data_IF_561150358528
#
_entry.id   IF_561150358528
#
_cell.length_a   1.000
_cell.length_b   1.000
_cell.length_c   1.000
_cell.angle_alpha   90.00
_cell.angle_beta   90.00
_cell.angle_gamma   90.00
#
_symmetry.space_group_name_H-M   'P 1'
#
loop_
_entity.id
_entity.type
_entity.pdbx_description
1 polymer ?
#
# COMPACT_ATOMS: atom_id res chain seq x y z
N UNK A 1 13.02 -17.92 -10.79
CA UNK A 1 14.15 -17.84 -11.37
C UNK A 1 14.78 -18.51 -12.07
N UNK A 2 15.44 -19.50 -10.99
CA UNK A 2 16.81 -20.43 -10.95
C UNK A 2 15.68 -21.52 -12.44
N UNK A 3 14.45 -22.09 -12.06
CA UNK A 3 13.71 -23.16 -12.81
C UNK A 3 13.62 -22.53 -14.06
N UNK A 4 13.24 -21.35 -14.34
CA UNK A 4 13.50 -20.53 -15.80
C UNK A 4 15.12 -20.81 -16.11
N UNK A 5 16.06 -20.95 -16.07
CA UNK A 5 17.13 -21.05 -16.50
C UNK A 5 18.54 -19.87 -16.16
N UNK A 6 17.66 -19.15 -15.06
CA UNK A 6 18.45 -17.86 -14.91
C UNK A 6 19.48 -18.15 -13.64
N UNK A 7 20.75 -17.48 -14.21
CA UNK A 7 21.36 -17.29 -12.41
C UNK A 7 21.51 -16.75 -11.97
N UNK A 8 20.87 -16.85 -10.50
CA UNK A 8 20.48 -15.68 -9.60
C UNK A 8 21.60 -15.83 -8.19
N UNK A 9 22.37 -14.98 -7.94
CA UNK A 9 23.12 -14.61 -7.40
C UNK A 9 22.47 -13.71 -5.51
N UNK A 10 22.74 -13.85 -4.46
CA UNK A 10 22.17 -13.33 -3.57
C UNK A 10 23.54 -12.14 -3.19
N UNK A 11 23.18 -10.86 -2.97
CA UNK A 11 24.10 -9.83 -2.89
C UNK A 11 23.44 -8.41 -1.67
N UNK A 12 24.18 -8.72 -0.60
CA UNK A 12 24.15 -8.07 0.43
C UNK A 12 24.58 -6.75 0.22
N UNK A 13 23.52 -5.87 0.42
CA UNK A 13 23.58 -4.50 0.35
C UNK A 13 23.69 -3.81 1.94
N UNK A 14 25.20 -3.41 2.09
CA UNK A 14 25.76 -2.74 3.07
C UNK A 14 25.93 -1.17 2.28
N UNK A 15 25.42 0.01 3.54
CA UNK A 15 26.06 1.08 3.30
C UNK A 15 27.09 1.54 3.09
N UNK A 16 28.13 0.91 3.65
CA UNK A 16 29.70 1.50 3.59
C UNK A 16 30.44 0.65 2.02
N UNK A 17 29.59 0.05 1.61
CA UNK A 17 29.93 -0.57 0.45
C UNK A 17 29.34 -0.60 -1.33
N UNK A 18 28.65 0.88 -0.35
CA UNK A 18 27.69 1.04 -1.56
C UNK A 18 27.87 1.46 -3.13
N UNK A 19 29.43 1.90 -3.32
CA UNK A 19 30.06 2.17 -4.57
C UNK A 19 30.46 0.70 -4.91
N UNK A 20 31.09 -0.43 -4.30
CA UNK A 20 31.11 -1.44 -4.77
C UNK A 20 29.58 -1.94 -5.28
N UNK A 21 29.15 -2.22 -4.23
CA UNK A 21 27.50 -2.54 -4.55
C UNK A 21 27.17 -2.39 -5.98
N UNK A 22 27.01 -0.78 -6.15
CA UNK A 22 26.44 -0.97 -7.66
C UNK A 22 27.36 -0.48 -8.85
N UNK A 23 28.74 -1.07 -8.19
CA UNK A 23 29.68 -1.66 -9.53
C UNK A 23 29.37 -2.76 -10.01
N UNK A 24 29.11 -4.12 -8.85
CA UNK A 24 28.90 -5.28 -8.90
C UNK A 24 27.41 -5.42 -9.58
N UNK A 25 26.07 -4.58 -9.22
CA UNK A 25 25.04 -4.49 -9.77
C UNK A 25 25.14 -4.64 -12.06
N UNK A 26 26.22 -3.85 -11.92
CA UNK A 26 26.04 -3.21 -13.39
C UNK A 26 26.44 -4.84 -14.37
N UNK A 27 27.06 -5.59 -13.77
CA UNK A 27 27.31 -6.63 -14.18
C UNK A 27 26.30 -8.07 -14.48
N UNK A 28 24.96 -7.27 -14.11
CA UNK A 28 23.77 -8.44 -13.95
C UNK A 28 22.72 -7.90 -15.06
N UNK A 29 21.80 -8.77 -15.85
CA UNK A 29 21.08 -8.41 -16.79
C UNK A 29 19.76 -7.45 -16.19
N UNK A 30 19.36 -8.05 -14.67
CA UNK A 30 18.30 -7.31 -14.47
C UNK A 30 18.29 -7.74 -12.49
N UNK A 31 17.95 -6.75 -11.72
CA UNK A 31 18.09 -6.88 -10.22
C UNK A 31 16.53 -6.95 -9.57
N UNK A 32 16.39 -7.71 -8.93
CA UNK A 32 15.68 -7.99 -7.61
C UNK A 32 15.38 -7.21 -6.48
N UNK A 33 14.95 -6.07 -6.13
CA UNK A 33 15.46 -5.45 -5.05
C UNK A 33 14.84 -5.96 -3.80
N UNK A 34 14.91 -6.73 -2.92
CA UNK A 34 14.42 -7.06 -1.50
C UNK A 34 15.19 -6.06 -0.50
N UNK A 35 15.44 -4.83 -0.58
CA UNK A 35 15.26 -3.49 0.41
C UNK A 35 14.22 -3.43 1.14
N UNK A 36 13.61 -3.54 2.21
CA UNK A 36 12.63 -2.50 2.29
C UNK A 36 13.16 -1.33 2.69
N UNK A 37 12.10 -0.33 2.20
CA UNK A 37 12.15 1.03 2.77
C UNK A 37 12.15 1.54 3.66
N UNK A 38 13.40 2.19 4.21
CA UNK A 38 13.35 2.59 5.64
C UNK A 38 14.50 1.88 6.03
N UNK A 39 14.50 0.52 5.75
CA UNK A 39 15.78 -0.08 6.72
C UNK A 39 17.11 0.21 6.11
N UNK A 40 17.61 0.98 5.15
CA UNK A 40 18.80 1.31 4.75
C UNK A 40 19.33 2.60 5.96
N UNK A 41 17.70 3.06 5.84
CA UNK A 41 18.44 4.26 7.00
C UNK A 41 18.14 4.01 8.24
N UNK A 42 17.79 3.09 8.94
CA UNK A 42 18.32 2.41 10.02
C UNK A 42 19.11 2.07 10.52
N UNK A 43 19.68 1.38 9.42
CA UNK A 43 20.61 0.79 9.24
C UNK A 43 22.28 1.92 9.18
N UNK A 44 21.57 3.38 9.14
CA UNK A 44 22.79 4.25 9.00
C UNK A 44 23.08 4.53 7.71
N UNK A 45 21.99 3.80 6.35
CA UNK A 45 22.72 4.68 5.50
C UNK A 45 21.68 5.40 5.01
N UNK A 46 21.82 6.03 3.37
CA UNK A 46 21.02 7.10 2.48
C UNK A 46 20.01 6.05 1.91
N UNK A 47 19.16 6.35 1.83
CA UNK A 47 18.32 5.34 1.24
C UNK A 47 17.74 6.54 -0.37
N UNK A 48 17.97 7.93 -0.33
CA UNK A 48 17.76 8.66 -1.08
C UNK A 48 18.91 8.08 -1.95
N UNK A 49 20.28 8.39 -1.64
CA UNK A 49 21.68 7.28 -2.09
C UNK A 49 21.39 6.35 -3.01
N UNK A 50 20.42 4.96 -2.30
CA UNK A 50 20.39 3.89 -3.07
C UNK A 50 19.34 3.88 -4.11
N UNK A 51 18.68 4.96 -3.76
CA UNK A 51 17.10 5.36 -4.54
C UNK A 51 17.93 5.34 -6.19
N UNK A 52 19.00 6.34 -6.22
CA UNK A 52 19.20 7.82 -6.93
C UNK A 52 20.44 6.18 -7.36
N UNK A 53 21.32 5.69 -6.64
CA UNK A 53 22.14 4.70 -7.84
C UNK A 53 21.11 3.91 -8.69
N UNK A 54 20.47 3.13 -8.10
CA UNK A 54 19.52 2.12 -8.79
C UNK A 54 18.67 3.23 -9.95
N UNK A 55 18.42 4.10 -9.85
CA UNK A 55 17.79 5.05 -11.04
C UNK A 55 19.10 5.09 -12.22
N UNK A 56 19.79 5.34 -11.94
CA UNK A 56 21.41 5.37 -12.55
C UNK A 56 22.17 3.76 -13.07
N UNK A 57 21.21 3.11 -12.71
CA UNK A 57 21.42 1.45 -12.93
C UNK A 57 20.61 1.10 -14.27
N UNK A 58 19.22 1.80 -13.94
CA UNK A 58 17.96 1.58 -14.67
C UNK A 58 18.02 2.15 -16.16
N UNK A 59 18.80 3.45 -15.86
CA UNK A 59 19.19 4.79 -16.96
C UNK A 59 20.44 4.08 -17.62
N UNK A 60 20.94 3.41 -17.25
CA UNK A 60 21.92 2.39 -18.09
C UNK A 60 21.43 1.46 -18.59
N UNK A 61 20.27 0.53 -18.44
CA UNK A 61 19.56 -0.81 -19.22
C UNK A 61 19.54 -1.24 -18.43
N UNK A 62 20.08 -1.66 -16.98
CA UNK A 62 19.98 -2.66 -16.40
C UNK A 62 18.35 -2.51 -15.28
N UNK A 63 17.45 -3.68 -15.50
CA UNK A 63 15.97 -3.69 -15.22
C UNK A 63 16.42 -3.61 -13.65
N UNK A 64 15.38 -2.93 -12.87
CA UNK A 64 15.29 -3.29 -11.43
C UNK A 64 13.69 -3.35 -11.50
N UNK A 65 13.18 -4.51 -10.60
CA UNK A 65 12.33 -4.99 -9.73
C UNK A 65 12.27 -4.80 -8.72
N UNK A 66 10.92 -3.80 -7.86
CA UNK A 66 10.58 -2.83 -8.52
C UNK A 66 11.67 -1.52 -8.76
N UNK A 67 11.70 -0.71 -9.74
CA UNK A 67 12.30 0.56 -9.85
C UNK A 67 12.39 1.33 -8.49
N UNK A 68 12.75 2.31 -8.37
CA UNK A 68 12.29 3.28 -7.30
C UNK A 68 11.71 4.31 -7.50
N UNK A 69 11.42 4.00 -8.84
CA UNK A 69 10.08 5.25 -9.74
C UNK A 69 8.58 4.25 -9.05
N UNK A 70 8.54 3.50 -9.54
CA UNK A 70 7.33 2.23 -8.98
C UNK A 70 7.25 2.57 -7.92
N UNK A 71 8.70 2.14 -6.57
CA UNK A 71 8.25 2.51 -5.29
C UNK A 71 7.53 3.28 -5.22
N UNK A 72 8.10 4.62 -5.44
CA UNK A 72 7.83 5.94 -5.66
C UNK A 72 6.11 6.46 -5.46
N UNK A 73 5.54 5.96 -7.11
CA UNK A 73 4.33 6.35 -7.74
C UNK A 73 3.96 5.80 -7.18
N UNK A 74 3.52 3.94 -7.69
CA UNK A 74 2.69 3.01 -7.05
C UNK A 74 2.31 2.62 -5.98
N UNK A 75 3.62 2.75 -4.96
CA UNK A 75 3.64 2.37 -3.67
C UNK A 75 2.90 3.81 -2.92
N UNK A 76 2.81 4.85 -3.36
CA UNK A 76 2.28 6.16 -2.73
C UNK A 76 1.11 6.39 -2.58
N UNK A 77 -0.01 6.69 -1.30
CA UNK A 77 -1.17 6.47 -1.28
C UNK A 77 -2.25 7.63 -2.44
N UNK A 78 -1.57 8.89 -3.03
CA UNK A 78 -1.91 9.43 -3.69
C UNK A 78 -2.03 8.53 -5.40
N UNK A 79 -1.66 7.27 -5.70
CA UNK A 79 -1.87 6.54 -6.75
C UNK A 79 -3.50 5.81 -6.43
N UNK A 80 -4.24 6.19 -5.09
CA UNK A 80 -5.39 6.12 -5.00
C UNK A 80 -6.61 7.06 -6.07
N UNK A 81 -6.06 8.19 -6.09
CA UNK A 81 -6.33 9.44 -6.68
C UNK A 81 -6.55 9.20 -8.01
N UNK A 82 -5.16 9.13 -8.50
CA UNK A 82 -4.80 8.64 -10.25
C UNK A 82 -5.53 7.64 -10.75
N UNK A 83 -6.02 6.65 -9.78
CA UNK A 83 -7.01 5.80 -10.46
C UNK A 83 -8.29 5.61 -10.12
N UNK A 84 -8.87 7.21 -9.59
CA UNK A 84 -10.37 7.25 -8.55
C UNK A 84 -11.22 6.93 -9.88
N UNK A 85 -11.18 7.26 -10.98
CA UNK A 85 -12.33 7.28 -12.48
C UNK A 85 -12.44 5.71 -12.45
N UNK A 86 -11.53 4.76 -12.02
CA UNK A 86 -11.20 3.44 -12.89
C UNK A 86 -12.36 2.70 -12.31
N UNK A 87 -12.71 1.06 -12.67
CA UNK A 87 -13.65 0.23 -12.04
C UNK A 87 -13.39 0.05 -10.50
N UNK A 88 -12.21 -0.06 -10.02
CA UNK A 88 -11.73 0.19 -8.88
C UNK A 88 -11.38 1.20 -8.15
N UNK A 89 -11.62 2.27 -8.53
CA UNK A 89 -11.73 3.46 -8.53
C UNK A 89 -13.05 4.03 -7.75
N UNK A 90 -12.25 5.07 -6.66
CA UNK A 90 -13.55 5.63 -5.77
C UNK A 90 -13.27 7.29 -6.02
N UNK A 91 -14.30 7.71 -6.70
CA UNK A 91 -14.46 9.10 -7.47
C UNK A 91 -14.15 10.42 -6.09
N UNK A 92 -14.56 9.94 -5.15
CA UNK A 92 -14.78 10.99 -4.24
C UNK A 92 -13.11 11.23 -3.55
N UNK A 93 -11.66 10.13 -3.81
CA UNK A 93 -10.64 10.25 -3.18
C UNK A 93 -9.78 11.55 -3.51
N UNK A 94 -9.48 12.30 -3.14
CA UNK A 94 -8.80 13.81 -3.12
C UNK A 94 -7.45 13.27 -2.58
N UNK A 95 -6.42 14.10 -3.23
CA UNK A 95 -5.19 14.45 -2.39
C UNK A 95 -4.45 15.71 -2.51
N UNK A 96 -4.24 15.82 -0.99
CA UNK A 96 -3.71 17.48 -0.41
C UNK A 96 -2.17 17.62 -0.55
N UNK A 97 -1.65 18.21 -0.87
CA UNK A 97 0.04 18.83 -1.00
C UNK A 97 0.33 20.16 -0.31
N UNK A 98 -0.88 20.37 0.69
CA UNK A 98 -0.42 21.91 1.07
C UNK A 98 -1.58 21.74 2.12
N UNK A 99 -1.14 22.86 3.62
CA UNK A 99 -1.85 22.90 4.51
C UNK A 99 -3.54 23.32 4.07
N UNK A 100 -3.20 24.33 3.12
CA UNK A 100 -4.41 25.48 2.99
C UNK A 100 -5.28 24.36 2.00
N UNK A 101 -5.12 23.90 1.22
CA UNK A 101 -6.23 22.90 0.56
C UNK A 101 -6.42 21.47 1.69
N UNK A 102 -5.76 21.13 2.42
CA UNK A 102 -6.20 20.37 3.43
C UNK A 102 -7.04 20.66 4.15
N UNK A 103 -6.78 21.77 4.69
CA UNK A 103 -7.72 22.57 5.91
C UNK A 103 -9.41 23.08 5.26
N UNK A 104 -9.50 23.44 4.05
CA UNK A 104 -10.35 23.73 3.27
C UNK A 104 -11.32 22.28 2.96
N UNK A 105 -10.82 21.18 2.08
CA UNK A 105 -10.93 20.47 1.47
C UNK A 105 -11.54 19.27 2.50
N UNK A 106 -10.36 18.48 3.64
CA UNK A 106 -11.10 17.74 4.68
C UNK A 106 -12.34 18.61 5.08
N UNK A 107 -12.26 19.84 5.57
CA UNK A 107 -13.58 20.52 5.98
C UNK A 107 -15.19 20.16 5.57
N UNK A 108 -15.12 20.22 4.18
CA UNK A 108 -15.96 19.75 3.23
C UNK A 108 -16.40 18.55 3.26
N UNK A 109 -15.15 17.77 2.96
CA UNK A 109 -15.38 16.02 2.19
C UNK A 109 -16.19 15.41 3.97
N UNK A 110 -15.48 15.96 5.06
CA UNK A 110 -15.74 15.37 6.67
C UNK A 110 -17.15 15.81 6.84
N UNK A 111 -17.68 16.93 6.39
CA UNK A 111 -19.41 17.57 6.66
C UNK A 111 -19.93 16.74 5.93
N UNK A 112 -19.68 16.13 4.85
CA UNK A 112 -20.38 15.16 3.87
C UNK A 112 -21.04 13.77 4.33
N UNK A 113 -19.70 12.99 4.83
CA UNK A 113 -20.04 11.54 5.02
C UNK A 113 -17.95 11.09 5.35
N UNK A 114 -18.73 10.11 6.43
CA UNK A 114 -17.17 9.64 6.96
C UNK A 114 -15.72 9.57 6.24
N UNK A 115 -15.39 9.86 6.50
CA UNK A 115 -13.75 9.89 5.65
C UNK A 115 -12.92 8.72 6.19
N UNK A 116 -11.79 8.30 5.33
CA UNK A 116 -10.63 7.87 6.07
C UNK A 116 -9.44 8.93 5.56
N UNK A 117 -8.79 8.85 6.26
CA UNK A 117 -7.26 10.18 6.05
C UNK A 117 -6.11 8.95 6.12
N UNK A 118 -5.21 9.64 5.21
CA UNK A 118 -4.25 8.34 5.16
C UNK A 118 -2.61 9.50 4.89
N UNK A 119 -1.70 9.29 5.38
CA UNK A 119 -0.61 9.74 5.05
C UNK A 119 0.26 8.93 4.03
N UNK A 120 1.01 9.69 3.45
CA UNK A 120 1.76 9.34 2.31
C UNK A 120 2.68 7.73 2.43
N UNK A 121 3.18 8.04 3.53
CA UNK A 121 4.74 6.89 3.81
C UNK A 121 4.28 6.64 5.17
N UNK A 122 3.86 4.92 5.38
CA UNK A 122 3.71 4.72 6.67
C UNK A 122 3.33 2.90 6.54
N UNK A 123 3.65 2.10 7.10
CA UNK A 123 3.48 0.56 7.34
C UNK A 123 2.23 0.06 8.21
N UNK A 124 1.44 -0.81 8.22
CA UNK A 124 1.06 -1.64 9.24
C UNK A 124 -0.54 -0.28 9.68
N UNK A 125 -0.86 0.03 8.71
CA UNK A 125 -2.04 0.92 9.26
C UNK A 125 -1.47 2.31 10.11
N UNK A 126 -0.40 3.02 10.46
CA UNK A 126 -0.16 3.72 11.17
C UNK A 126 -0.60 5.08 10.28
N UNK A 127 -1.12 6.15 10.83
CA UNK A 127 -1.46 7.58 9.55
C UNK A 127 -2.63 7.47 8.75
N UNK A 128 -3.48 5.75 9.26
CA UNK A 128 -4.41 5.67 8.37
C UNK A 128 -5.65 5.82 9.45
N UNK A 129 -6.45 7.20 9.18
CA UNK A 129 -7.63 7.24 10.88
C UNK A 129 -8.92 7.21 9.65
N UNK A 130 -9.85 6.23 10.61
CA UNK A 130 -11.69 6.16 9.92
C UNK A 130 -11.91 7.22 11.45
N UNK A 131 -12.49 8.69 10.17
CA UNK A 131 -13.02 9.60 10.96
C UNK A 131 -14.33 9.71 10.92
N UNK A 132 -15.84 9.68 12.21
CA UNK A 132 -16.89 10.20 11.91
C UNK A 132 -16.88 11.38 12.42
N UNK A 133 -17.98 12.69 11.79
CA UNK A 133 -18.49 13.41 12.99
C UNK A 133 -19.29 12.91 13.96
N UNK A 134 -18.95 13.55 15.30
CA UNK A 134 -19.38 13.07 16.77
C UNK A 134 -20.97 12.93 16.72
N UNK A 135 -21.67 14.60 16.13
CA UNK A 135 -23.01 14.58 15.78
C UNK A 135 -23.31 14.18 14.90
N UNK A 136 -23.22 13.48 13.70
CA UNK A 136 -23.84 12.76 12.55
C UNK A 136 -24.51 14.00 11.90
N UNK A 137 -23.90 15.10 11.69
CA UNK A 137 -24.91 16.39 10.98
C UNK A 137 -24.38 16.80 10.00
N UNK A 138 -24.28 15.18 8.89
CA UNK A 138 -23.77 15.30 7.89
C UNK A 138 -24.93 16.10 6.36
N UNK A 139 -24.47 16.90 5.74
CA UNK A 139 -24.94 18.05 5.08
C UNK A 139 -25.44 16.45 3.40
N UNK A 140 -26.19 16.95 2.97
CA UNK A 140 -27.11 16.29 1.86
C UNK A 140 -26.47 16.59 0.65
N UNK A 141 -25.90 17.27 0.22
CA UNK A 141 -24.78 17.67 -0.91
C UNK A 141 -23.76 18.12 -0.49
N UNK A 142 -22.74 17.53 -1.08
CA UNK A 142 -21.11 17.62 -1.30
C UNK A 142 -20.99 19.15 -1.38
N UNK A 143 -20.21 19.75 -0.65
CA UNK A 143 -19.83 21.89 -0.41
C UNK A 143 -21.31 22.39 -0.14
N UNK A 144 -22.50 21.58 0.77
CA UNK A 144 -23.40 22.70 1.15
C UNK A 144 -23.24 22.90 2.52
N UNK A 145 -22.32 22.37 2.86
CA UNK A 145 -21.14 22.88 4.55
C UNK A 145 -20.26 22.72 3.93
N UNK A 146 -19.09 23.41 5.06
CA UNK A 146 -18.17 22.92 5.84
C UNK A 146 -17.61 22.55 7.52
N UNK A 147 -17.91 21.55 8.07
CA UNK A 147 -17.15 21.87 9.11
C UNK A 147 -16.67 23.09 10.02
N UNK A 148 -16.88 23.11 11.57
CA UNK A 148 -16.18 24.33 11.92
C UNK A 148 -14.80 23.55 12.73
N UNK A 149 -14.30 24.20 13.22
CA UNK A 149 -12.79 23.80 13.60
C UNK A 149 -13.37 23.24 15.61
N UNK A 150 -14.35 23.41 15.68
CA UNK A 150 -14.99 23.21 17.48
C UNK A 150 -15.83 21.81 17.12
N UNK A 151 -15.97 21.19 16.03
CA UNK A 151 -16.73 20.22 15.78
C UNK A 151 -16.06 18.78 16.30
N UNK A 152 -16.44 18.08 17.19
CA UNK A 152 -15.86 16.79 17.16
C UNK A 152 -16.13 15.67 16.38
N UNK A 153 -14.57 14.97 16.24
CA UNK A 153 -14.61 13.70 15.81
C UNK A 153 -14.39 12.26 16.45
N UNK A 154 -14.63 11.53 16.19
CA UNK A 154 -14.28 10.00 16.40
C UNK A 154 -13.34 9.70 15.06
N UNK A 155 -12.39 9.42 15.84
CA UNK A 155 -11.22 8.81 15.22
C UNK A 155 -10.98 7.52 15.58
N UNK A 156 -10.52 6.61 14.74
CA UNK A 156 -9.98 5.04 14.55
C UNK A 156 -8.56 5.22 14.11
N UNK A 157 -7.41 4.99 14.62
CA UNK A 157 -6.46 4.46 14.04
C UNK A 157 -6.43 3.35 13.42
N UNK A 158 -6.26 3.07 12.28
CA UNK A 158 -6.05 1.27 11.79
C UNK A 158 -4.25 0.45 12.16
N UNK A 159 -4.06 1.15 12.61
CA UNK A 159 -2.40 0.48 12.72
C UNK A 159 -2.91 -0.32 14.65
N UNK A 160 -3.46 -0.69 15.45
CA UNK A 160 -4.06 -0.91 16.30
C UNK A 160 -5.50 -0.64 17.26
N UNK A 161 -6.22 0.53 16.02
CA UNK A 161 -8.04 0.15 16.75
C UNK A 161 -7.90 1.20 17.72
N UNK A 162 -7.35 1.78 18.31
CA UNK A 162 -7.65 2.68 19.50
C UNK A 162 -8.33 3.73 18.45
N UNK A 163 -9.35 4.24 19.79
CA UNK A 163 -10.46 5.17 19.35
C UNK A 163 -9.91 6.43 20.10
N UNK A 164 -10.15 7.78 19.47
CA UNK A 164 -9.83 9.10 20.45
C UNK A 164 -10.61 10.18 19.65
N UNK A 165 -11.23 10.96 20.63
CA UNK A 165 -11.79 12.26 20.13
C UNK A 165 -10.99 13.26 20.33
N UNK A 166 -11.07 14.20 18.87
CA UNK A 166 -10.42 15.54 18.78
C UNK A 166 -11.38 16.03 18.15
N UNK A 167 -11.04 17.70 17.70
CA UNK A 167 -12.02 18.59 17.03
C UNK A 167 -11.72 18.63 15.69
N UNK A 168 -11.83 18.76 14.79
CA UNK A 168 -11.48 19.25 13.42
C UNK A 168 -10.14 19.73 13.11
N UNK A 169 -10.06 21.13 14.09
CA UNK A 169 -9.03 21.97 14.57
C UNK A 169 -7.79 21.04 14.83
N UNK A 170 -8.36 20.15 15.97
CA UNK A 170 -7.22 19.52 16.57
C UNK A 170 -6.35 18.88 15.57
N UNK A 171 -7.37 17.82 14.94
CA UNK A 171 -6.62 17.02 13.75
C UNK A 171 -5.87 17.75 12.77
N UNK A 172 -6.95 18.65 12.15
CA UNK A 172 -5.61 19.41 11.30
C UNK A 172 -4.94 19.98 11.66
N UNK A 173 -4.37 20.51 12.82
CA UNK A 173 -3.20 20.54 13.06
C UNK A 173 -2.24 19.57 13.50
N UNK A 174 -2.55 18.57 13.44
CA UNK A 174 -1.84 17.50 13.81
C UNK A 174 -1.24 16.77 12.66
N UNK A 175 -2.09 16.53 11.57
CA UNK A 175 -1.83 16.40 10.47
C UNK A 175 -1.01 17.32 9.46
N UNK A 176 -0.70 18.34 9.51
CA UNK A 176 -0.13 19.45 9.27
C UNK A 176 1.43 19.40 10.45
N UNK A 177 1.27 20.01 11.52
CA UNK A 177 2.07 20.26 12.68
C UNK A 177 2.63 19.27 13.97
N UNK A 178 1.86 18.14 13.77
CA UNK A 178 2.13 16.70 14.33
C UNK A 178 2.14 17.42 16.03
N UNK A 179 2.12 16.52 16.71
CA UNK A 179 1.62 16.08 18.36
C UNK A 179 2.27 17.61 18.76
N UNK A 180 1.81 18.98 18.92
CA UNK A 180 1.83 19.91 19.66
C UNK A 180 0.58 20.33 20.60
N UNK A 181 0.61 21.67 21.45
CA UNK A 181 -0.38 22.24 22.28
C UNK A 181 -1.40 22.39 21.40
N UNK A 182 -1.78 22.88 20.34
CA UNK A 182 -2.77 23.03 19.76
C UNK A 182 -3.54 22.35 18.84
N UNK A 183 -2.53 20.54 18.71
CA UNK A 183 -3.34 19.99 17.89
C UNK A 183 -4.29 18.91 19.82
N UNK A 184 -3.92 19.21 20.77
CA UNK A 184 -4.17 18.61 22.05
C UNK A 184 -3.70 17.27 21.95
N UNK A 185 -3.05 16.41 22.87
CA UNK A 185 -3.07 15.31 23.16
C UNK A 185 -3.88 14.17 22.59
N UNK A 186 -2.52 13.58 21.84
CA UNK A 186 -2.66 12.12 21.23
C UNK A 186 -1.78 11.05 21.91
N UNK A 187 -2.87 9.95 21.38
CA UNK A 187 -2.55 8.65 22.00
C UNK A 187 -1.37 7.94 20.87
N UNK A 188 -1.47 8.24 19.63
CA UNK A 188 -1.39 7.80 18.40
C UNK A 188 0.51 6.99 18.75
N UNK A 189 0.55 5.87 18.03
CA UNK A 189 1.96 5.92 17.98
C UNK A 189 2.94 7.10 16.93
N UNK A 190 2.46 7.13 16.06
CA UNK A 190 2.58 8.14 15.01
C UNK A 190 2.55 9.70 15.42
N UNK A 191 3.53 10.66 14.76
CA UNK A 191 3.75 12.05 15.22
C UNK A 191 3.37 13.20 14.21
N UNK A 192 1.99 12.67 13.00
CA UNK A 192 1.34 13.37 12.42
C UNK A 192 2.48 13.88 11.43
N UNK A 193 2.16 15.29 11.28
CA UNK A 193 3.23 16.05 10.15
C UNK A 193 3.03 15.76 8.63
N UNK A 194 2.12 14.80 8.40
CA UNK A 194 2.20 14.41 6.92
C UNK A 194 2.15 14.79 5.61
N UNK A 195 2.56 16.31 5.52
CA UNK A 195 3.27 17.38 5.11
C UNK A 195 4.46 17.94 4.78
N UNK A 196 5.32 17.03 5.82
CA UNK A 196 6.83 17.59 6.04
C UNK A 196 7.35 17.51 5.01
N UNK A 197 8.57 18.70 4.78
CA UNK A 197 9.39 18.40 3.61
C UNK A 197 8.64 18.24 2.30
N UNK A 198 7.33 18.65 2.51
CA UNK A 198 6.67 19.22 1.04
C UNK A 198 6.56 17.77 0.00
N UNK A 199 5.89 18.42 -1.03
CA UNK A 199 5.79 17.42 -2.18
C UNK A 199 7.11 16.98 -2.38
N UNK A 200 7.98 17.36 -2.79
CA UNK A 200 9.52 16.84 -3.24
C UNK A 200 9.63 15.98 -2.13
N UNK A 201 9.39 15.91 -0.96
CA UNK A 201 10.07 14.95 0.00
C UNK A 201 8.46 13.58 0.49
N UNK A 202 7.76 13.41 -0.27
CA UNK A 202 6.54 13.10 -0.38
C UNK A 202 5.37 13.20 0.19
N UNK A 203 5.43 14.89 1.30
CA UNK A 203 4.05 15.23 1.66
C UNK A 203 3.53 14.70 1.22
N UNK A 204 2.15 14.09 1.81
CA UNK A 204 1.04 14.09 0.99
C UNK A 204 -0.04 14.08 1.98
N UNK A 205 -1.18 13.99 1.72
CA UNK A 205 -2.67 13.39 2.78
C UNK A 205 -3.64 12.80 1.38
N UNK A 206 -4.29 11.87 1.69
CA UNK A 206 -5.11 11.40 0.81
C UNK A 206 -6.15 11.44 1.94
N UNK A 207 -7.65 11.67 1.29
CA UNK A 207 -9.03 11.58 1.61
C UNK A 207 -9.47 10.74 1.34
N UNK A 208 -10.16 9.78 1.38
CA UNK A 208 -11.18 8.93 1.04
C UNK A 208 -12.46 8.32 1.75
N UNK A 209 -13.32 8.94 1.27
CA UNK A 209 -14.80 7.89 1.37
C UNK A 209 -14.69 6.67 2.35
N UNK A 210 -15.39 6.78 3.79
CA UNK A 210 -15.26 5.42 4.22
C UNK A 210 -16.18 4.70 3.65
N UNK A 211 -15.82 3.23 3.25
CA UNK A 211 -16.60 2.31 2.99
C UNK A 211 -17.13 1.24 4.42
N UNK A 212 -18.01 1.50 4.45
CA UNK A 212 -18.41 0.76 5.68
C UNK A 212 -18.40 -0.99 5.90
N UNK A 213 -18.45 -1.57 4.82
CA UNK A 213 -18.27 -2.98 5.05
C UNK A 213 -17.01 -3.12 4.51
N UNK A 214 -16.02 -2.81 5.68
CA UNK A 214 -14.37 -3.44 5.47
C UNK A 214 -14.94 -4.03 6.56
N UNK A 215 -16.16 -4.05 7.53
CA UNK A 215 -15.84 -5.32 8.18
C UNK A 215 -15.81 -6.52 7.95
N UNK A 216 -16.38 -6.25 6.90
CA UNK A 216 -16.73 -8.02 5.74
C UNK A 216 -15.51 -8.46 5.32
N UNK A 217 -14.42 -7.62 5.83
CA UNK A 217 -13.02 -7.75 5.08
C UNK A 217 -12.39 -6.65 4.10
N UNK A 218 -11.19 -6.92 3.93
CA UNK A 218 -10.46 -6.52 2.85
C UNK A 218 -9.65 -7.52 1.83
N UNK A 219 -9.72 -7.77 0.95
CA UNK A 219 -8.97 -8.59 -0.12
C UNK A 219 -7.22 -8.10 -0.42
N UNK A 220 -6.95 -9.24 0.06
CA UNK A 220 -5.70 -8.75 -0.69
C UNK A 220 -5.06 -9.72 -1.83
N UNK A 221 -5.22 -9.06 -2.99
CA UNK A 221 -5.00 -10.25 -4.18
C UNK A 221 -2.95 -10.23 -4.12
N UNK A 222 -2.67 -11.24 -4.25
CA UNK A 222 -0.65 -11.49 -4.44
C UNK A 222 -0.89 -11.68 -6.05
N UNK A 223 -0.08 -11.02 -6.44
CA UNK A 223 0.08 -10.64 -7.63
C UNK A 223 2.01 -10.94 -8.32
N UNK A 224 1.78 -11.49 -9.28
CA UNK A 224 2.71 -11.52 -10.11
C UNK A 224 2.83 -11.30 -11.67
N UNK A 225 3.65 -9.89 -11.37
CA UNK A 225 3.45 -9.51 -12.85
C UNK A 225 2.07 -9.28 -12.79
N UNK A 226 1.35 -9.44 -14.56
CA UNK A 226 -0.25 -9.01 -14.49
C UNK A 226 -1.17 -10.17 -14.33
N UNK A 227 -0.39 -11.26 -13.71
CA UNK A 227 -1.98 -12.45 -12.90
C UNK A 227 -1.69 -12.51 -11.18
N UNK A 228 -2.67 -12.97 -10.42
CA UNK A 228 -3.42 -13.29 -9.74
C UNK A 228 -2.82 -14.49 -9.49
N UNK A 229 -2.02 -14.71 -8.54
CA UNK A 229 -1.66 -15.66 -7.73
C UNK A 229 -2.45 -16.73 -6.44
N UNK A 230 -2.95 -15.33 -5.75
CA UNK A 230 -3.63 -16.20 -4.54
C UNK A 230 -4.34 -15.08 -3.83
N UNK A 231 -5.72 -15.27 -3.01
CA UNK A 231 -6.05 -13.99 -2.52
C UNK A 231 -6.33 -14.66 -1.27
N UNK A 232 -6.26 -12.97 -0.48
CA UNK A 232 -5.92 -13.55 1.13
C UNK A 232 -7.49 -12.76 1.28
N UNK A 233 -8.16 -13.15 1.97
CA UNK A 233 -9.45 -12.28 2.55
C UNK A 233 -9.01 -12.13 4.17
N UNK A 234 -8.83 -10.65 4.97
CA UNK A 234 -8.59 -10.68 5.89
C UNK A 234 -9.93 -9.88 6.40
N UNK A 235 -10.19 -10.82 7.19
CA UNK A 235 -11.37 -10.22 8.05
C UNK A 235 -11.44 -9.73 9.51
N UNK A 236 -11.57 -8.49 9.78
CA UNK A 236 -11.35 -7.76 11.04
C UNK A 236 -11.80 -8.41 12.36
N UNK A 237 -11.41 -8.65 13.60
CA UNK A 237 -11.95 -9.53 14.80
C UNK A 237 -13.02 -9.18 14.78
N UNK A 238 -14.26 -9.34 15.54
CA UNK A 238 -15.69 -8.41 15.62
C UNK A 238 -15.50 -7.63 16.66
N UNK A 239 -16.18 -6.94 16.20
CA UNK A 239 -16.27 -5.38 16.60
C UNK A 239 -15.28 -4.32 16.40
N UNK A 240 -13.87 -4.69 15.35
CA UNK A 240 -12.65 -4.16 15.13
C UNK A 240 -13.40 -3.94 13.23
N UNK A 241 -12.34 -2.35 12.97
CA UNK A 241 -12.56 -2.19 11.67
C UNK A 241 -11.49 -2.31 10.94
N UNK A 242 -10.18 -2.28 11.64
CA UNK A 242 -8.93 -2.68 10.76
C UNK A 242 -8.29 -4.29 10.69
N UNK A 243 -7.71 -4.60 9.85
CA UNK A 243 -7.39 -6.19 9.45
C UNK A 243 -6.02 -6.19 9.33
N UNK A 244 -5.25 -5.60 10.34
CA UNK A 244 -3.95 -4.89 10.21
C UNK A 244 -3.35 -6.57 11.04
N UNK A 245 -2.06 -7.03 10.63
CA UNK A 245 -1.80 -8.24 11.17
C UNK A 245 -1.20 -7.68 12.70
N UNK A 246 -1.62 -8.44 13.95
CA UNK A 246 -1.75 -8.35 14.96
C UNK A 246 -3.13 -7.50 15.98
N UNK A 247 -3.59 -7.51 15.32
CA UNK A 247 -5.03 -6.87 15.09
C UNK A 247 -6.11 -8.08 16.31
N UNK A 248 -6.16 -9.18 15.58
CA UNK A 248 -6.81 -10.17 15.71
C UNK A 248 -7.47 -10.90 14.82
N UNK A 249 -6.70 -9.79 13.72
CA UNK A 249 -7.98 -10.61 12.69
C UNK A 249 -7.70 -12.02 11.97
N UNK A 250 -9.10 -12.75 11.23
CA UNK A 250 -8.83 -13.87 10.35
C UNK A 250 -8.75 -13.78 9.10
N UNK A 251 -8.01 -14.40 8.74
CA UNK A 251 -7.18 -14.60 7.04
C UNK A 251 -7.95 -15.72 6.78
N UNK A 252 -8.36 -15.75 5.97
CA UNK A 252 -8.61 -16.91 4.95
C UNK A 252 -8.17 -16.72 3.69
N UNK A 253 -7.23 -18.41 2.66
CA UNK A 253 -6.58 -18.10 1.87
C UNK A 253 -7.44 -18.84 0.27
N UNK A 254 -7.39 -18.33 -0.43
CA UNK A 254 -8.13 -19.11 -1.65
C UNK A 254 -7.26 -18.85 -2.94
N UNK A 255 -7.37 -19.49 -4.02
CA UNK A 255 -7.15 -19.81 -5.12
C UNK A 255 -7.24 -18.83 -5.94
N UNK A 256 -6.62 -18.03 -7.17
CA UNK A 256 -6.25 -16.89 -8.16
C UNK A 256 -8.16 -17.37 -8.96
N UNK A 257 -8.92 -18.36 -8.92
CA UNK A 257 -9.80 -18.55 -9.60
C UNK A 257 -10.66 -18.83 -8.57
N UNK A 258 -11.01 -18.19 -7.74
CA UNK A 258 -11.96 -18.39 -6.46
C UNK A 258 -13.39 -17.88 -7.29
N UNK A 259 -14.60 -18.56 -7.38
CA UNK A 259 -15.75 -17.86 -8.28
C UNK A 259 -16.37 -16.92 -6.97
N UNK A 260 -15.87 -16.62 -5.84
CA UNK A 260 -17.01 -15.45 -5.20
C UNK A 260 -16.39 -14.22 -5.40
N UNK A 261 -15.19 -14.24 -6.12
CA UNK A 261 -14.49 -12.78 -6.23
C UNK A 261 -14.41 -12.95 -7.74
N UNK A 262 -14.80 -13.97 -8.48
CA UNK A 262 -14.92 -13.23 -9.97
C UNK A 262 -15.16 -12.04 -10.90
N UNK A 263 -16.08 -11.75 -10.38
CA UNK A 263 -16.73 -10.25 -10.51
C UNK A 263 -15.19 -9.16 -10.57
N UNK A 264 -14.90 -9.28 -9.59
CA UNK A 264 -13.72 -8.59 -9.17
C UNK A 264 -12.52 -8.96 -9.56
N UNK A 265 -11.81 -9.52 -9.94
CA UNK A 265 -11.03 -10.77 -11.00
C UNK A 265 -10.93 -10.11 -12.05
N UNK A 266 -12.26 -10.39 -13.17
CA UNK A 266 -12.30 -10.51 -13.93
C UNK A 266 -12.41 -8.96 -14.51
N UNK A 267 -12.91 -7.95 -13.63
CA UNK A 267 -12.54 -6.36 -14.12
C UNK A 267 -11.39 -5.93 -13.68
N UNK A 268 -10.67 -6.13 -12.69
CA UNK A 268 -9.77 -5.83 -12.61
C UNK A 268 -8.31 -6.30 -13.42
N UNK A 269 -8.61 -7.15 -13.71
CA UNK A 269 -7.61 -8.23 -14.82
C UNK A 269 -7.91 -7.04 -16.12
N UNK A 270 -8.89 -7.63 -16.39
CA UNK A 270 -9.57 -6.79 -18.23
C UNK A 270 -8.97 -5.60 -18.55
N UNK A 271 -10.05 -4.91 -17.43
CA UNK A 271 -9.99 -3.29 -17.43
C UNK A 271 -9.49 -2.82 -16.64
N UNK A 272 -9.22 -2.53 -15.61
CA UNK A 272 -8.33 -1.23 -14.48
C UNK A 272 -6.64 -1.45 -14.91
N UNK A 273 -6.32 -3.26 -14.86
CA UNK A 273 -4.86 -3.61 -14.64
C UNK A 273 -4.10 -2.57 -16.22
N UNK A 274 -4.29 -3.18 -17.15
CA UNK A 274 -3.46 -2.64 -18.16
C UNK A 274 -3.38 -1.01 -18.36
N UNK A 275 -4.29 -0.29 -17.49
CA UNK A 275 -4.42 1.45 -17.25
C UNK A 275 -3.59 1.99 -16.05
N UNK A 276 -3.64 0.99 -14.80
CA UNK A 276 -2.78 1.16 -13.72
C UNK A 276 -1.64 1.98 -14.25
N UNK A 277 -0.51 1.49 -14.59
CA UNK A 277 0.75 1.97 -14.59
C UNK A 277 0.92 3.24 -15.86
N UNK A 278 -0.63 3.19 -16.93
CA UNK A 278 0.25 4.79 -17.45
C UNK A 278 -0.60 5.82 -16.49
N UNK A 279 -1.97 5.45 -15.39
CA UNK A 279 -2.47 6.35 -15.21
C UNK A 279 -1.50 7.11 -13.87
N UNK A 280 -0.50 6.19 -13.63
CA UNK A 280 0.69 6.27 -12.03
C UNK A 280 1.95 7.06 -12.85
N UNK A 281 1.61 7.32 -14.24
CA UNK A 281 2.84 8.15 -15.09
C UNK A 281 4.44 7.13 -14.80
N UNK A 282 3.99 5.93 -15.19
CA UNK A 282 4.86 4.91 -15.46
C UNK A 282 4.65 3.95 -16.89
N UNK A 283 4.07 4.21 -17.55
CA UNK A 283 3.71 3.33 -18.88
C UNK A 283 4.99 2.88 -19.38
N UNK A 284 6.21 3.03 -19.14
CA UNK A 284 7.45 2.91 -19.57
C UNK A 284 7.70 1.81 -18.72
N UNK A 285 7.12 2.00 -17.61
CA UNK A 285 7.70 1.18 -16.14
C UNK A 285 7.21 -1.20 -17.01
N UNK A 286 7.98 -1.69 -16.52
CA UNK A 286 6.99 -3.13 -16.14
C UNK A 286 6.49 -3.39 -15.35
N UNK A 287 5.27 -3.50 -14.81
CA UNK A 287 4.46 -4.37 -13.75
C UNK A 287 5.36 -4.90 -12.98
N UNK A 288 5.10 -4.81 -11.39
CA UNK A 288 5.97 -5.23 -10.46
C UNK A 288 5.96 -7.10 -10.83
N UNK A 289 7.11 -7.91 -10.45
CA UNK A 289 7.15 -8.99 -10.53
C UNK A 289 6.76 -9.63 -9.25
N UNK A 290 6.52 -9.23 -7.97
CA UNK A 290 5.80 -9.44 -7.12
C UNK A 290 4.94 -8.25 -6.16
N UNK A 291 3.49 -8.01 -6.29
CA UNK A 291 3.33 -7.02 -5.71
C UNK A 291 1.79 -7.28 -5.13
N UNK A 292 0.78 -6.40 -4.14
CA UNK A 292 -0.43 -6.99 -4.04
C UNK A 292 -1.22 -5.10 -4.20
N UNK A 293 -2.37 -5.91 -4.21
CA UNK A 293 -3.95 -5.02 -4.22
C UNK A 293 -4.67 -5.19 -3.12
N UNK A 294 -5.01 -4.07 -2.40
CA UNK A 294 -5.67 -4.70 -1.50
C UNK A 294 -7.05 -3.71 -1.32
N UNK A 295 -8.15 -4.87 -1.93
CA UNK A 295 -9.62 -4.21 -2.11
C UNK A 295 -10.62 -3.98 -0.80
N UNK A 296 -11.46 -3.28 -0.74
CA UNK A 296 -12.30 -2.84 0.13
C UNK A 296 -13.93 -2.71 -0.71
N UNK A 297 -14.76 -3.92 -0.32
CA UNK A 297 -15.89 -3.49 -0.84
C UNK A 297 -17.02 -2.10 -0.54
N UNK A 298 -17.03 -1.33 -0.82
CA UNK A 298 -17.82 0.04 -1.61
C UNK A 298 -19.38 -0.41 -1.99
N UNK A 299 -20.21 -1.25 -2.51
CA UNK A 299 -21.80 -1.21 -2.89
C UNK A 299 -22.52 -1.38 -1.72
N UNK A 300 -23.26 -1.58 -1.48
CA UNK A 300 -24.55 -1.41 -0.44
C UNK A 300 -24.45 -2.58 0.16
N UNK A 301 -24.84 -2.73 1.21
CA UNK A 301 -25.24 -4.04 1.73
C UNK A 301 -26.12 -4.94 1.13
N UNK A 302 -25.93 -6.17 0.35
CA UNK A 302 -26.88 -6.55 -0.09
C UNK A 302 -26.68 -6.50 -1.49
N UNK A 303 -25.86 -6.14 -2.18
CA UNK A 303 -25.41 -6.24 -3.43
C UNK A 303 -25.43 -7.07 -3.53
N UNK A 304 -25.87 -7.95 -4.73
CA UNK A 304 -25.42 -9.63 -5.16
C UNK A 304 -23.85 -8.97 -5.72
N UNK A 305 -23.13 -10.43 -6.18
CA UNK A 305 -21.82 -10.60 -6.03
C UNK A 305 -21.33 -10.27 -7.63
N UNK A 306 -21.99 -10.25 -8.23
CA UNK A 306 -21.84 -9.85 -9.86
C UNK A 306 -22.01 -8.11 -10.14
N UNK A 307 -22.66 -7.76 -9.30
CA UNK A 307 -22.97 -5.71 -9.46
C UNK A 307 -22.19 -5.31 -7.76
N UNK A 308 -21.20 -5.93 -7.41
CA UNK A 308 -20.40 -5.44 -6.24
C UNK A 308 -19.16 -4.51 -6.68
N UNK A 309 -19.77 -3.56 -6.43
CA UNK A 309 -18.11 -2.39 -6.43
C UNK A 309 -17.04 -2.30 -5.63
N UNK A 310 -16.36 -3.26 -6.04
CA UNK A 310 -14.53 -3.20 -5.12
C UNK A 310 -14.13 -1.92 -5.45
N UNK A 311 -13.41 -1.53 -4.67
CA UNK A 311 -12.01 -0.36 -4.51
C UNK A 311 -11.13 -0.92 -3.69
N UNK A 312 -9.90 -0.06 -4.63
CA UNK A 312 -8.77 -0.17 -4.20
C UNK A 312 -8.27 0.88 -3.12
N UNK A 313 -7.63 0.05 -1.87
CA UNK A 313 -7.22 0.80 -0.73
C UNK A 313 -5.94 0.48 -0.65
N UNK A 314 -4.96 0.10 -1.17
CA UNK A 314 -3.80 0.61 -1.50
C UNK A 314 -3.15 -0.59 -2.78
N UNK A 315 -2.23 -0.22 -3.33
CA UNK A 315 -1.24 -0.77 -4.00
C UNK A 315 0.32 -1.16 -3.12
N UNK A 316 0.68 -2.30 -2.80
CA UNK A 316 1.92 -2.56 -2.21
C UNK A 316 3.05 -3.37 -3.53
N UNK A 317 3.73 -2.62 -4.02
CA UNK A 317 5.28 -3.48 -4.38
C UNK A 317 6.54 -2.98 -3.56
N UNK A 318 6.89 -2.19 -2.74
CA UNK A 318 7.90 -2.41 -2.03
C UNK A 318 7.94 -3.57 -0.63
N UNK A 319 9.05 -4.45 -1.53
CA UNK A 319 9.60 -5.72 -0.80
C UNK A 319 8.69 -6.66 0.44
N UNK A 320 7.33 -6.65 -0.62
CA UNK A 320 6.47 -7.11 -0.17
C UNK A 320 6.89 -8.78 0.50
N UNK A 321 6.15 -9.03 1.31
CA UNK A 321 6.38 -10.50 1.89
C UNK A 321 5.95 -11.60 1.56
N UNK A 322 6.02 -12.74 0.93
CA UNK A 322 5.18 -13.75 0.78
C UNK A 322 4.93 -14.47 2.16
N UNK A 323 3.61 -14.50 2.39
CA UNK A 323 3.18 -15.11 3.49
C UNK A 323 2.90 -16.60 3.78
N UNK A 324 3.20 -16.99 2.69
CA UNK A 324 3.53 -18.64 2.95
C UNK A 324 5.25 -18.79 3.51
N UNK A 325 5.47 -17.65 3.38
CA UNK A 325 7.21 -17.97 4.27
C UNK A 325 7.03 -17.48 5.45
N UNK A 326 6.20 -17.22 6.29
CA UNK A 326 6.28 -16.36 7.40
C UNK A 326 7.04 -17.35 8.67
N UNK A 327 6.80 -18.50 8.65
CA UNK A 327 7.54 -19.44 9.69
C UNK A 327 9.05 -18.69 9.96
N UNK A 328 9.80 -18.80 8.67
CA UNK A 328 11.11 -17.62 8.52
C UNK A 328 11.49 -16.69 8.87
N UNK A 329 10.36 -15.89 9.10
CA UNK A 329 10.38 -14.43 9.27
C UNK A 329 11.20 -14.70 11.08
N UNK A 330 12.40 -14.06 11.53
CA UNK A 330 12.93 -13.98 12.16
C UNK A 330 12.51 -12.74 12.89
N UNK A 331 12.23 -12.97 14.30
CA UNK A 331 11.26 -12.00 15.49
C UNK A 331 12.17 -12.09 16.85
N UNK A 332 11.79 -11.30 17.82
CA UNK A 332 12.65 -11.10 19.12
C UNK A 332 12.27 -13.11 20.15
N UNK A 333 10.95 -13.26 19.57
CA UNK A 333 10.75 -14.39 19.76
C UNK A 333 10.95 -16.07 19.52
N UNK A 334 11.66 -15.62 17.45
CA UNK A 334 11.99 -16.71 17.25
C UNK A 334 13.10 -16.07 16.41
N UNK A 335 14.19 -15.91 16.97
CA UNK A 335 15.48 -15.25 16.40
C UNK A 335 15.97 -15.69 15.40
N UNK A 336 15.79 -17.27 15.10
CA UNK A 336 16.66 -18.05 14.91
C UNK A 336 15.95 -18.54 13.59
N UNK A 337 14.33 -18.33 13.84
CA UNK A 337 13.66 -19.01 12.28
C UNK A 337 14.19 -18.74 10.96
N UNK A 338 14.17 -19.84 9.99
CA UNK A 338 14.77 -20.00 9.21
C UNK A 338 13.66 -21.06 7.86
N UNK A 339 14.69 -20.79 6.88
CA UNK A 339 13.87 -21.40 5.38
C UNK A 339 12.80 -22.97 5.93
N UNK A 340 14.02 -23.99 6.63
CA UNK A 340 13.29 -24.98 7.00
C UNK A 340 12.29 -24.85 8.01
N UNK A 341 12.06 -24.25 8.57
CA UNK A 341 10.74 -24.15 9.14
C UNK A 341 9.23 -23.77 8.67
N UNK A 342 9.16 -23.38 7.70
CA UNK A 342 8.37 -23.60 6.60
C UNK A 342 7.95 -25.16 6.53
N UNK A 343 6.65 -25.12 6.28
CA UNK A 343 5.83 -26.38 6.24
C UNK A 343 6.03 -27.03 4.94
N UNK A 344 6.38 -28.43 4.00
CA UNK A 344 6.25 -28.52 2.89
C UNK A 344 5.59 -27.55 1.89
N UNK A 345 4.02 -28.03 2.57
CA UNK A 345 3.23 -27.51 1.21
C UNK A 345 3.23 -26.03 1.43
N UNK A 346 3.90 -25.56 2.28
CA UNK A 346 4.04 -23.76 2.15
C UNK A 346 5.05 -23.79 1.14
N UNK A 347 6.43 -24.12 1.19
CA UNK A 347 7.58 -24.12 0.55
C UNK A 347 7.21 -24.97 -0.75
N UNK A 348 6.11 -25.87 -1.25
CA UNK A 348 5.99 -25.58 -2.58
C UNK A 348 5.05 -24.96 -3.13
N UNK A 349 4.25 -23.78 -2.40
CA UNK A 349 3.40 -22.75 -2.90
C UNK A 349 4.63 -21.57 -3.23
N UNK A 350 5.49 -21.24 -2.18
CA UNK A 350 6.15 -20.33 -2.55
C UNK A 350 7.22 -20.32 -3.18
N UNK A 351 7.70 -21.80 -3.57
CA UNK A 351 8.52 -22.57 -4.91
C UNK A 351 7.57 -21.91 -5.84
N UNK A 352 6.40 -22.56 -6.55
CA UNK A 352 5.61 -21.94 -7.30
C UNK A 352 5.64 -20.76 -7.76
N UNK A 353 5.65 -19.64 -6.74
CA UNK A 353 5.64 -18.27 -7.34
C UNK A 353 6.77 -18.04 -7.60
N UNK A 354 8.04 -18.64 -6.88
CA UNK A 354 9.31 -18.46 -7.82
C UNK A 354 9.65 -18.79 -9.05
N UNK A 355 9.38 -19.71 -9.20
CA UNK A 355 8.86 -20.07 -10.56
C UNK A 355 8.40 -19.23 -12.08
N UNK A 356 7.18 -18.87 -11.31
CA UNK A 356 6.19 -18.02 -12.20
C UNK A 356 6.87 -16.59 -12.20
N UNK A 357 7.29 -16.05 -11.57
CA UNK A 357 8.40 -14.67 -11.48
C UNK A 357 9.02 -14.94 -12.10
N UNK A 358 9.82 -16.28 -12.08
CA UNK A 358 10.88 -16.73 -13.14
C UNK A 358 10.62 -16.57 -15.03
N UNK A 359 9.46 -16.84 -14.78
CA UNK A 359 8.61 -16.94 -16.30
C UNK A 359 8.40 -15.63 -16.61
N UNK A 360 7.98 -14.65 -16.05
CA UNK A 360 7.55 -13.22 -16.11
C UNK A 360 8.33 -12.54 -16.44
N UNK A 361 9.61 -12.87 -15.49
CA UNK A 361 10.52 -11.88 -16.00
C UNK A 361 11.36 -11.95 -17.17
N UNK A 362 11.83 -13.93 -17.17
CA UNK A 362 12.51 -13.98 -18.74
C UNK A 362 11.05 -13.37 -19.93
N UNK A 363 9.89 -13.64 -19.72
CA UNK A 363 9.35 -12.76 -21.04
C UNK A 363 9.56 -11.62 -21.06
N UNK A 364 9.52 -11.01 -19.75
CA UNK A 364 9.48 -9.36 -19.86
C UNK A 364 10.70 -8.73 -20.37
N UNK A 365 12.31 -9.56 -20.12
CA UNK A 365 13.74 -9.02 -20.17
C UNK A 365 13.59 -9.80 -21.94
N UNK A 366 12.78 -10.86 -22.69
CA UNK A 366 13.13 -10.71 -23.68
C UNK A 366 12.05 -9.49 -24.91
N UNK A 367 10.99 -9.35 -23.95
CA UNK A 367 10.04 -8.22 -24.75
C UNK A 367 10.93 -7.02 -25.13
N UNK A 368 11.87 -6.45 -23.71
CA UNK A 368 12.82 -5.29 -24.32
C UNK A 368 13.88 -5.59 -25.21
N UNK A 369 14.36 -6.54 -25.61
CA UNK A 369 15.16 -7.05 -26.78
C UNK A 369 14.67 -6.75 -28.08
N UNK A 370 13.69 -6.98 -28.31
CA UNK A 370 13.00 -6.42 -29.38
C UNK A 370 12.73 -4.93 -29.71
#
# INVERSE_FOLDING_TARGET
>A
MISAGMSCQLIHYTHEEHDKFFDLCKKFDFLIVRCNPGQIKADGGDQGKFDNSMREVRKAGIQAWPSPDVMEKMGAKDALCKVATMNCGLEDTLAYYSEEDFGVGFKKTMAFQPRVIKQNRGSSGEGIWIIKLKAGNYCATFGERSCENDEKLILMEANDNHEEEHTVGEFIEFCVNGCNDKSGKWTSKGVGKYLEGGKAAGGQIVDQRFCPRIVEGELRYNQIGDAVVGIIHKKPKEGGISAVGGTGSIYTYYGPDEPKFKNLTDNFLKIDLPKIMPALDLAEEPIPLWWTTDFILASPEGTPAEEEKWIVGEFNCSCVGISKCLAAYCKDDTPNAKFDDIAPEDKEEAKRYGDLMGVKALGIMEANKK
#
